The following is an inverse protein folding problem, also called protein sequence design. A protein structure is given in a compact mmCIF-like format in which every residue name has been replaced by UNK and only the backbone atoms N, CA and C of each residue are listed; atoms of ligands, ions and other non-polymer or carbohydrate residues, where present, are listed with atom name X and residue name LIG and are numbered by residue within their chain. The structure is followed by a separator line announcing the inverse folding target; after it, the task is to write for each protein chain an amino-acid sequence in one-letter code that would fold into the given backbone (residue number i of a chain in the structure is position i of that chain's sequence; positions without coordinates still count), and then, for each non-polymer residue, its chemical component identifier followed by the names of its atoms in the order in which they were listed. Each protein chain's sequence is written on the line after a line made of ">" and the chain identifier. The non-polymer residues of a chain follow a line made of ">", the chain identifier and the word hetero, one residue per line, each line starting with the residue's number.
data_IF_583999767108
#
_entry.id   IF_583999767108
#
_cell.length_a   1.000
_cell.length_b   1.000
_cell.length_c   1.000
_cell.angle_alpha   90.00
_cell.angle_beta   90.00
_cell.angle_gamma   90.00
#
_symmetry.space_group_name_H-M   'P 1'
#
loop_
_entity.id
_entity.type
_entity.pdbx_description
1 polymer ?
#
# COMPACT_ATOMS: atom_id res chain seq x y z
N UNK A 1 0.48 27.21 -17.00
CA UNK A 1 -0.67 26.66 -15.63
C UNK A 1 0.09 26.25 -14.46
N UNK A 2 -0.13 26.38 -13.78
CA UNK A 2 0.77 25.44 -12.56
C UNK A 2 -0.24 24.55 -12.32
N UNK A 3 -1.07 23.33 -12.55
CA UNK A 3 -1.82 22.66 -12.40
C UNK A 3 -1.50 21.33 -10.78
N UNK A 4 -1.36 21.61 -10.20
CA UNK A 4 -1.08 20.84 -8.89
C UNK A 4 -2.06 19.07 -9.22
N UNK A 5 -1.11 18.21 -10.10
CA UNK A 5 -1.98 17.67 -10.65
C UNK A 5 -1.44 16.26 -9.49
N UNK A 6 -2.30 15.28 -9.02
CA UNK A 6 -1.92 14.32 -8.44
C UNK A 6 -1.05 13.12 -9.07
N UNK A 7 -0.32 12.55 -8.33
CA UNK A 7 0.54 11.27 -8.85
C UNK A 7 0.14 10.29 -9.83
N UNK A 8 -1.31 10.24 -9.54
CA UNK A 8 -1.87 9.57 -9.84
C UNK A 8 -2.32 9.22 -11.26
N UNK A 9 -2.86 11.02 -12.03
CA UNK A 9 -3.56 11.51 -12.44
C UNK A 9 -2.35 11.25 -13.98
N UNK A 10 -2.11 10.60 -14.63
CA UNK A 10 -1.18 10.15 -15.27
C UNK A 10 -1.88 10.09 -16.46
N UNK A 11 -2.82 10.53 -17.42
CA UNK A 11 -3.70 10.10 -18.49
C UNK A 11 -3.55 11.06 -19.25
N UNK A 12 -3.24 10.89 -20.77
CA UNK A 12 -2.55 11.70 -21.75
C UNK A 12 -1.14 12.43 -21.69
N UNK A 13 -0.20 11.68 -20.77
CA UNK A 13 1.04 12.06 -20.22
C UNK A 13 1.77 11.15 -21.94
N UNK A 14 2.59 11.49 -22.24
CA UNK A 14 3.85 10.67 -22.79
C UNK A 14 4.21 9.82 -22.29
N UNK A 15 4.05 8.16 -22.60
CA UNK A 15 4.70 7.11 -22.28
C UNK A 15 5.69 6.39 -23.24
N UNK A 16 6.35 5.42 -22.73
CA UNK A 16 7.63 4.24 -24.04
C UNK A 16 6.33 3.60 -24.09
N UNK A 17 7.27 2.26 -24.54
CA UNK A 17 5.75 1.24 -25.35
C UNK A 17 5.95 0.33 -23.76
N UNK A 18 5.42 0.04 -23.46
CA UNK A 18 4.29 -1.42 -22.45
C UNK A 18 5.47 -2.60 -23.06
N UNK A 19 6.16 -3.05 -22.14
CA UNK A 19 5.96 -4.12 -21.80
C UNK A 19 5.65 -5.06 -21.08
N UNK A 20 4.54 -6.36 -21.79
CA UNK A 20 3.94 -6.84 -20.76
C UNK A 20 4.47 -7.88 -20.36
N UNK A 21 4.52 -8.54 -19.26
CA UNK A 21 4.97 -9.52 -18.72
C UNK A 21 4.08 -10.10 -17.50
N UNK A 22 4.17 -11.36 -17.31
CA UNK A 22 3.61 -12.02 -15.87
C UNK A 22 4.41 -12.07 -15.06
N UNK A 23 3.69 -11.42 -13.92
CA UNK A 23 4.11 -11.25 -12.83
C UNK A 23 3.80 -12.27 -11.63
N UNK A 24 4.46 -13.23 -11.03
CA UNK A 24 4.39 -14.23 -10.03
C UNK A 24 4.47 -14.08 -8.72
N UNK A 25 3.21 -13.67 -8.03
CA UNK A 25 2.88 -13.55 -6.91
C UNK A 25 3.24 -13.78 -5.78
N UNK A 26 4.15 -13.15 -5.35
CA UNK A 26 5.07 -13.91 -3.84
C UNK A 26 3.89 -14.43 -2.77
N UNK A 27 3.99 -15.00 -1.73
CA UNK A 27 2.91 -15.28 -1.05
C UNK A 27 2.67 -13.84 -0.04
N UNK A 28 3.33 -12.63 -0.03
CA UNK A 28 2.90 -11.40 0.62
C UNK A 28 1.98 -10.39 0.09
N UNK A 29 2.40 -10.70 -1.10
CA UNK A 29 1.35 -10.14 -2.03
C UNK A 29 -0.45 -10.49 -1.74
N UNK A 30 -0.35 -12.09 -2.18
CA UNK A 30 -1.22 -12.45 -2.05
C UNK A 30 -2.53 -12.55 -0.53
N UNK A 31 -1.24 -11.76 0.59
CA UNK A 31 -1.76 -11.94 1.73
C UNK A 31 -2.11 -10.23 1.98
N UNK A 32 -1.65 -9.31 0.88
CA UNK A 32 -1.90 -8.40 0.85
C UNK A 32 -3.56 -7.91 0.19
N UNK A 33 -3.97 -8.73 -0.61
CA UNK A 33 -4.94 -8.79 -1.27
C UNK A 33 -6.40 -9.66 -0.65
N UNK A 34 -5.65 -10.26 0.27
CA UNK A 34 -6.79 -10.99 0.89
C UNK A 34 -7.28 -10.10 2.08
N UNK A 35 -6.60 -9.02 2.49
CA UNK A 35 -6.45 -7.90 3.83
C UNK A 35 -7.14 -6.94 3.11
N UNK A 36 -7.24 -6.50 2.14
CA UNK A 36 -8.12 -5.68 1.38
C UNK A 36 -9.59 -6.12 1.49
N UNK A 37 -9.65 -7.67 1.13
CA UNK A 37 -10.49 -8.33 0.74
C UNK A 37 -11.15 -8.36 1.81
N UNK A 38 -10.73 -8.77 3.19
CA UNK A 38 -11.37 -9.14 4.64
C UNK A 38 -11.78 -7.85 5.17
N UNK A 39 -11.02 -6.81 5.18
CA UNK A 39 -11.00 -5.63 6.33
C UNK A 39 -12.18 -4.72 5.51
N UNK A 40 -12.48 -5.06 3.86
CA UNK A 40 -13.90 -3.95 3.32
C UNK A 40 -14.96 -4.81 3.28
N UNK A 41 -14.83 -6.54 3.67
CA UNK A 41 -15.98 -7.02 4.18
C UNK A 41 -16.54 -6.87 5.13
N UNK A 42 -15.11 -6.40 6.11
CA UNK A 42 -15.61 -5.58 7.57
C UNK A 42 -16.24 -4.10 7.87
N UNK A 43 -16.12 -3.62 7.19
CA UNK A 43 -16.58 -2.12 7.29
C UNK A 43 -15.38 -1.80 7.54
N UNK A 44 -13.90 -2.30 7.89
CA UNK A 44 -12.95 -1.56 8.00
C UNK A 44 -11.92 -0.59 7.21
N UNK A 45 -12.12 -1.17 5.96
CA UNK A 45 -11.37 -0.38 4.27
C UNK A 45 -12.75 0.06 3.32
N UNK A 46 -12.63 1.23 2.88
CA UNK A 46 -13.27 1.42 1.45
C UNK A 46 -12.06 1.53 0.90
N UNK A 47 -13.16 1.32 -0.83
CA UNK A 47 -11.92 1.59 -1.88
C UNK A 47 -11.53 2.86 -1.82
N UNK A 48 -12.23 4.22 -1.75
CA UNK A 48 -11.68 5.66 -1.26
C UNK A 48 -10.69 5.80 -0.56
N UNK A 49 -10.69 5.11 0.33
CA UNK A 49 -9.89 5.60 1.74
C UNK A 49 -8.42 4.47 1.10
N UNK A 50 -8.31 3.70 0.70
CA UNK A 50 -7.25 3.05 -0.01
C UNK A 50 -6.72 3.78 -1.51
N UNK A 51 -7.56 4.47 -2.23
CA UNK A 51 -7.29 5.58 -3.48
C UNK A 51 -6.72 6.42 -2.88
N UNK A 52 -7.19 7.20 -1.67
CA UNK A 52 -6.85 8.46 -1.52
C UNK A 52 -5.17 8.08 -0.78
N UNK A 53 -5.31 6.90 -0.37
CA UNK A 53 -3.96 6.90 0.92
C UNK A 53 -2.94 6.83 -0.17
N UNK A 54 -3.06 5.98 -1.28
CA UNK A 54 -1.99 5.63 -2.48
C UNK A 54 -1.93 7.23 -3.03
N UNK A 55 -3.07 7.77 -3.64
CA UNK A 55 -2.85 9.07 -4.32
C UNK A 55 -2.31 10.05 -3.91
N UNK A 56 -1.99 9.95 -2.76
CA UNK A 56 -1.60 10.89 -1.47
C UNK A 56 0.33 10.85 -1.30
N UNK A 57 0.73 9.83 -1.67
CA UNK A 57 2.03 9.45 -1.78
C UNK A 57 2.85 10.60 -2.55
N UNK A 58 3.68 10.90 -1.80
CA UNK A 58 4.93 11.73 -2.92
C UNK A 58 5.05 11.19 -4.06
N UNK A 59 5.61 11.81 -5.40
CA UNK A 59 5.88 11.53 -6.17
C UNK A 59 7.24 10.25 -6.37
N UNK A 60 8.18 10.66 -5.36
CA UNK A 60 8.90 9.62 -5.06
C UNK A 60 8.86 8.41 -4.72
N UNK A 61 8.22 8.46 -3.90
CA UNK A 61 7.11 7.04 -3.47
C UNK A 61 6.84 6.31 -4.35
N UNK A 62 5.63 6.86 -4.46
CA UNK A 62 4.91 6.36 -5.42
C UNK A 62 5.77 5.88 -6.81
N UNK A 63 6.09 5.91 -7.16
CA UNK A 63 7.14 5.42 -8.50
C UNK A 63 8.05 4.54 -8.01
N UNK A 64 8.69 4.72 -6.58
CA UNK A 64 9.83 3.28 -6.10
C UNK A 64 8.81 2.40 -5.48
N UNK A 65 7.95 2.55 -4.89
CA UNK A 65 6.72 1.12 -4.67
C UNK A 65 6.56 0.36 -5.27
N UNK A 66 6.28 -1.24 -5.29
CA UNK A 66 5.68 -1.97 -5.87
C UNK A 66 3.77 -1.53 -5.31
N UNK A 67 3.22 -2.45 -6.67
CA UNK A 67 1.84 -2.13 -6.37
C UNK A 67 1.50 -2.45 -4.79
N UNK A 68 1.44 -3.84 -4.68
CA UNK A 68 1.06 -4.03 -2.97
C UNK A 68 1.82 -3.53 -2.27
N UNK A 69 3.22 -2.51 -2.28
CA UNK A 69 3.97 -2.00 -1.09
C UNK A 69 2.96 -0.73 -0.89
N UNK A 70 2.18 -0.06 -2.28
CA UNK A 70 1.20 0.90 -2.05
C UNK A 70 0.22 0.63 -1.59
N UNK A 71 -0.90 -0.85 -1.71
CA UNK A 71 -1.70 -1.42 -1.03
C UNK A 71 -1.52 -1.47 0.43
N UNK A 72 -0.32 -2.00 0.88
CA UNK A 72 0.09 -2.35 1.95
C UNK A 72 -0.07 -1.25 3.25
N UNK A 73 0.57 0.23 2.56
CA UNK A 73 1.06 1.18 3.29
C UNK A 73 -0.40 1.58 2.86
N UNK A 74 -1.26 1.65 2.31
CA UNK A 74 -2.55 2.51 2.12
C UNK A 74 -3.72 1.93 3.19
N UNK A 75 -3.45 0.67 3.37
CA UNK A 75 -4.15 -0.26 4.58
C UNK A 75 -4.50 0.09 5.57
N UNK A 76 -2.37 0.19 6.22
CA UNK A 76 -2.11 0.74 7.48
C UNK A 76 -2.44 1.35 8.08
N UNK A 77 -2.41 3.21 7.09
CA UNK A 77 -2.41 4.08 6.72
C UNK A 77 -4.36 4.64 7.50
N UNK A 78 -5.12 3.53 6.54
CA UNK A 78 -6.98 3.55 6.97
C UNK A 78 -7.11 3.46 8.28
N UNK A 79 -6.29 1.43 8.80
CA UNK A 79 -6.75 1.28 10.30
C UNK A 79 -5.65 2.01 11.11
N UNK A 80 -4.74 2.75 11.03
CA UNK A 80 -4.30 4.02 11.96
C UNK A 80 -5.25 5.20 12.20
N UNK A 81 -5.71 5.64 11.16
CA UNK A 81 -6.42 6.78 11.00
C UNK A 81 -8.13 6.61 11.28
N UNK A 82 -8.70 5.10 11.35
CA UNK A 82 -9.73 4.77 11.81
C UNK A 82 -9.33 4.41 13.37
N UNK A 83 -8.06 4.29 13.79
CA UNK A 83 -7.95 3.83 15.54
C UNK A 83 -8.08 2.40 15.69
N UNK A 84 -8.00 1.19 14.42
CA UNK A 84 -8.01 -0.03 15.07
C UNK A 84 -6.45 -0.49 15.35
N UNK A 85 -5.46 -0.01 15.14
CA UNK A 85 -4.05 0.12 15.29
C UNK A 85 -3.72 1.11 15.59
N UNK A 86 -3.01 1.10 17.03
CA UNK A 86 -2.22 2.53 16.75
C UNK A 86 -0.55 2.35 16.57
N UNK A 87 0.16 3.47 15.95
CA UNK A 87 1.50 3.53 15.44
C UNK A 87 2.22 3.01 16.33
N UNK A 88 2.53 2.81 17.93
CA UNK A 88 2.99 2.34 18.71
C UNK A 88 2.97 0.81 19.10
N UNK A 89 1.80 0.19 18.69
CA UNK A 89 1.06 -1.26 18.51
C UNK A 89 1.72 -1.77 17.48
N UNK A 90 1.55 -1.33 16.40
CA UNK A 90 2.45 -1.33 14.89
C UNK A 90 3.56 -1.44 15.18
N UNK A 91 4.32 -0.26 15.65
CA UNK A 91 6.15 -0.28 15.55
C UNK A 91 6.00 -1.88 16.45
N UNK A 92 5.60 -1.56 17.77
CA UNK A 92 5.85 -3.04 18.89
C UNK A 92 6.31 -4.31 17.93
N UNK A 93 5.37 -4.46 16.99
CA UNK A 93 4.91 -5.52 16.19
C UNK A 93 5.80 -5.81 15.25
N UNK A 94 5.92 -5.10 14.59
CA UNK A 94 7.65 -5.14 13.60
C UNK A 94 8.25 -5.55 14.21
N UNK A 95 8.80 -4.83 15.18
CA UNK A 95 9.86 -5.30 16.37
C UNK A 95 9.64 -6.54 16.64
N UNK A 96 9.34 -6.93 17.12
CA UNK A 96 8.80 -8.72 17.57
C UNK A 96 9.38 -9.49 16.39
N UNK A 97 8.87 -8.73 14.75
CA UNK A 97 8.38 -9.93 13.70
C UNK A 97 10.58 -9.92 13.69
N UNK A 98 10.64 -8.78 13.11
CA UNK A 98 11.99 -8.55 12.67
C UNK A 98 12.72 -9.58 13.76
N UNK A 99 12.68 -9.04 14.92
CA UNK A 99 13.66 -9.94 15.90
C UNK A 99 13.76 -11.77 15.83
N UNK A 100 12.15 -12.24 15.54
CA UNK A 100 12.02 -13.47 15.08
C UNK A 100 13.00 -13.67 14.06
N UNK A 101 12.86 -13.42 12.76
CA UNK A 101 13.35 -13.12 11.79
C UNK A 101 14.80 -13.42 11.79
N UNK A 102 15.62 -12.16 12.88
CA UNK A 102 17.34 -12.13 13.16
C UNK A 102 17.64 -13.23 14.08
N UNK A 103 16.04 -14.39 14.81
CA UNK A 103 16.88 -14.97 16.04
C UNK A 103 16.88 -16.30 15.52
N UNK A 104 16.80 -16.36 14.27
CA UNK A 104 16.57 -17.83 13.24
C UNK A 104 15.02 -19.07 13.77
N UNK A 105 14.33 -18.80 13.09
CA UNK A 105 13.68 -20.12 12.55
C UNK A 105 13.58 -19.83 10.77
#
# INVERSE_FOLDING_TARGET
>A
MNTFRGVHDMGGLPAGEVVASEHDFALWEKRVDALMVLLSRKNLLTVDELRRNIESLGADAYDKMSYYERWIYAITQTLIQRGVVSIDELGRRIAEVQARDDGGN
#
